data_IF_640657289250
#
_entry.id   IF_640657289250
#
_cell.length_a   1.000
_cell.length_b   1.000
_cell.length_c   1.000
_cell.angle_alpha   90.00
_cell.angle_beta   90.00
_cell.angle_gamma   90.00
#
_symmetry.space_group_name_H-M   'P 1'
#
loop_
_entity.id
_entity.type
_entity.pdbx_description
1 polymer ?
#
# COMPACT_ATOMS: atom_id res chain seq x y z
N UNK A 1 -22.82 -36.31 26.85
CA UNK A 1 -22.12 -35.40 26.25
C UNK A 1 -22.76 -33.85 26.96
N UNK A 2 -21.82 -33.19 27.55
CA UNK A 2 -22.00 -31.54 28.30
C UNK A 2 -22.87 -30.66 27.79
N UNK A 3 -23.11 -29.85 28.21
CA UNK A 3 -23.41 -28.53 27.75
C UNK A 3 -22.57 -27.86 27.07
N UNK A 4 -21.64 -27.67 27.12
CA UNK A 4 -20.99 -27.03 26.56
C UNK A 4 -20.93 -27.49 24.90
N UNK A 5 -20.22 -28.83 25.21
CA UNK A 5 -20.01 -29.66 23.87
C UNK A 5 -21.73 -29.86 23.06
N UNK A 6 -22.86 -29.33 23.64
CA UNK A 6 -24.29 -29.18 22.90
C UNK A 6 -24.35 -27.92 22.54
N UNK A 7 -23.75 -27.21 23.13
CA UNK A 7 -23.66 -25.94 22.49
C UNK A 7 -22.66 -25.72 21.34
N UNK A 8 -21.95 -26.32 21.08
CA UNK A 8 -20.58 -26.47 20.06
C UNK A 8 -21.26 -27.33 19.19
N UNK A 9 -21.74 -27.92 18.87
CA UNK A 9 -22.51 -29.00 18.16
C UNK A 9 -23.56 -28.30 17.47
N UNK A 10 -24.49 -27.23 18.28
CA UNK A 10 -25.65 -26.40 17.56
C UNK A 10 -24.54 -25.46 16.50
N UNK A 11 -23.89 -25.14 17.14
CA UNK A 11 -22.72 -23.67 17.02
C UNK A 11 -22.17 -24.04 15.14
N UNK A 12 -21.84 -25.70 15.45
CA UNK A 12 -21.39 -26.29 14.11
C UNK A 12 -22.15 -26.72 13.29
N UNK A 13 -23.20 -26.81 13.64
CA UNK A 13 -24.75 -27.02 12.58
C UNK A 13 -24.96 -26.13 11.79
N UNK A 14 -25.25 -24.95 12.91
CA UNK A 14 -25.47 -23.17 12.34
C UNK A 14 -24.67 -22.79 11.14
N UNK A 15 -23.36 -22.78 11.25
CA UNK A 15 -22.33 -22.78 10.63
C UNK A 15 -22.16 -23.26 9.02
N UNK A 16 -22.57 -24.81 9.16
CA UNK A 16 -22.83 -25.89 8.09
C UNK A 16 -23.47 -25.44 7.18
N UNK A 17 -25.27 -25.16 8.16
CA UNK A 17 -26.05 -24.81 7.20
C UNK A 17 -25.90 -23.12 6.69
N UNK A 18 -25.35 -22.53 7.35
CA UNK A 18 -24.92 -20.91 6.27
C UNK A 18 -23.47 -21.29 5.18
N UNK A 19 -23.23 -22.62 5.24
CA UNK A 19 -22.26 -23.33 4.03
C UNK A 19 -22.58 -23.49 3.23
N UNK A 20 -23.58 -24.29 3.26
CA UNK A 20 -24.77 -24.98 2.57
C UNK A 20 -25.58 -24.14 1.50
N UNK A 21 -26.18 -23.23 2.38
CA UNK A 21 -26.61 -22.15 2.38
C UNK A 21 -26.08 -21.24 0.71
N UNK A 22 -24.59 -20.77 1.18
CA UNK A 22 -23.70 -20.08 0.34
C UNK A 22 -23.39 -21.11 -0.59
N UNK A 23 -23.22 -22.63 -1.00
CA UNK A 23 -22.56 -23.15 -2.29
C UNK A 23 -24.14 -23.09 -2.83
N UNK A 24 -25.64 -23.48 -2.44
CA UNK A 24 -26.86 -23.34 -3.39
C UNK A 24 -26.48 -22.18 -4.03
N UNK A 25 -26.58 -20.63 -3.35
CA UNK A 25 -26.86 -19.67 -3.60
C UNK A 25 -25.51 -19.27 -4.94
N UNK A 26 -24.33 -19.72 -4.76
CA UNK A 26 -23.39 -19.57 -5.70
C UNK A 26 -23.85 -20.50 -7.06
N UNK A 27 -24.29 -21.51 -6.61
CA UNK A 27 -25.01 -22.17 -7.98
C UNK A 27 -25.94 -21.99 -7.99
N UNK A 28 -27.09 -21.35 -8.21
CA UNK A 28 -28.19 -20.66 -8.33
C UNK A 28 -27.44 -19.19 -9.27
N UNK A 29 -26.61 -18.46 -8.57
CA UNK A 29 -26.42 -17.68 -9.68
C UNK A 29 -25.64 -18.11 -11.13
N UNK A 30 -24.55 -19.24 -10.58
CA UNK A 30 -24.18 -19.38 -12.31
C UNK A 30 -25.02 -19.48 -13.26
N UNK A 31 -26.59 -20.98 -12.45
CA UNK A 31 -27.65 -21.29 -13.39
C UNK A 31 -28.38 -19.84 -14.08
N UNK A 32 -28.54 -18.60 -13.37
CA UNK A 32 -28.78 -17.84 -13.39
C UNK A 32 -28.57 -16.70 -14.86
N UNK A 33 -27.17 -16.69 -14.05
CA UNK A 33 -26.28 -15.66 -14.96
C UNK A 33 -26.18 -15.95 -16.66
N UNK A 34 -26.28 -17.73 -16.86
CA UNK A 34 -26.49 -18.19 -17.91
C UNK A 34 -27.70 -18.01 -18.53
N UNK A 35 -29.07 -18.18 -17.93
CA UNK A 35 -29.98 -18.12 -18.04
C UNK A 35 -30.62 -16.79 -18.57
N UNK A 36 -30.36 -15.40 -18.03
CA UNK A 36 -30.52 -14.11 -18.13
C UNK A 36 -32.41 -14.16 -16.84
N UNK A 37 -32.81 -15.11 -15.93
CA UNK A 37 -33.75 -15.34 -16.08
C UNK A 37 -33.51 -14.00 -14.41
N UNK A 38 -35.12 -13.40 -14.23
CA UNK A 38 -35.40 -12.49 -13.51
C UNK A 38 -35.88 -13.18 -11.90
N UNK A 39 -36.00 -14.54 -11.84
CA UNK A 39 -37.07 -15.20 -11.00
C UNK A 39 -36.40 -16.73 -11.10
N UNK A 40 -36.38 -17.17 -9.79
CA UNK A 40 -35.90 -18.81 -9.78
C UNK A 40 -36.66 -19.43 -8.83
N UNK A 41 -37.59 -20.45 -8.77
CA UNK A 41 -37.93 -21.26 -8.30
C UNK A 41 -36.97 -22.23 -7.22
N UNK A 42 -37.07 -21.49 -5.55
CA UNK A 42 -36.21 -21.95 -4.82
C UNK A 42 -37.53 -23.20 -4.20
N UNK A 43 -36.88 -24.11 -3.54
CA UNK A 43 -37.58 -25.39 -2.71
C UNK A 43 -38.50 -24.59 -0.82
N UNK A 44 -37.58 -22.66 -1.27
CA UNK A 44 -38.33 -22.21 -0.16
C UNK A 44 -39.29 -21.02 -0.73
N UNK A 45 -40.11 -21.07 -2.00
CA UNK A 45 -40.23 -20.06 -2.61
C UNK A 45 -39.38 -19.20 -4.00
N UNK A 46 -40.16 -18.70 -4.34
CA UNK A 46 -39.58 -17.76 -6.08
C UNK A 46 -38.66 -17.12 -5.41
N UNK A 47 -37.24 -16.71 -5.50
CA UNK A 47 -36.37 -15.76 -5.54
C UNK A 47 -36.02 -14.76 -6.76
N UNK A 48 -36.52 -13.70 -6.21
CA UNK A 48 -35.95 -12.92 -7.16
C UNK A 48 -34.65 -12.61 -7.29
N UNK A 49 -34.03 -12.66 -8.55
CA UNK A 49 -32.77 -11.96 -9.04
C UNK A 49 -32.84 -10.54 -9.42
N UNK A 50 -31.54 -9.84 -9.06
CA UNK A 50 -31.26 -8.82 -8.87
C UNK A 50 -30.01 -8.46 -9.44
N UNK A 51 -29.72 -7.80 -10.50
CA UNK A 51 -28.36 -7.41 -10.88
C UNK A 51 -27.89 -6.24 -10.76
N UNK A 52 -26.83 -6.07 -9.50
CA UNK A 52 -26.34 -5.06 -9.52
C UNK A 52 -25.44 -4.13 -10.72
N UNK A 53 -25.54 -2.53 -10.21
CA UNK A 53 -24.29 -2.61 -11.30
C UNK A 53 -23.13 -3.15 -11.47
N UNK A 54 -21.96 -2.87 -12.20
CA UNK A 54 -20.81 -3.64 -13.16
C UNK A 54 -19.88 -2.98 -11.42
N UNK A 55 -18.85 -3.97 -11.63
CA UNK A 55 -18.01 -3.17 -10.44
C UNK A 55 -17.36 -1.72 -11.08
N UNK A 56 -16.61 -1.00 -10.93
CA UNK A 56 -15.78 0.36 -11.39
C UNK A 56 -14.58 0.10 -11.07
N UNK A 57 -13.87 0.17 -11.51
CA UNK A 57 -11.77 0.04 -11.56
C UNK A 57 -12.16 1.40 -11.70
N UNK A 58 -11.13 1.94 -10.66
CA UNK A 58 -10.89 3.71 -10.45
C UNK A 58 -9.45 3.77 -10.64
N UNK A 59 -8.96 4.63 -11.77
CA UNK A 59 -7.74 5.04 -11.96
C UNK A 59 -7.68 6.24 -11.11
N UNK A 60 -7.06 6.32 -10.06
CA UNK A 60 -6.31 6.79 -9.14
C UNK A 60 -6.01 8.34 -9.25
N UNK A 61 -5.03 8.05 -10.78
CA UNK A 61 -4.18 9.65 -11.73
C UNK A 61 -5.40 10.42 -12.21
N UNK A 62 -6.79 9.31 -12.96
CA UNK A 62 -7.29 10.36 -13.38
C UNK A 62 -8.25 10.53 -12.59
N UNK A 63 -8.65 10.05 -11.41
CA UNK A 63 -9.22 10.89 -10.55
C UNK A 63 -9.25 12.12 -10.17
N UNK A 64 -7.83 11.92 -9.54
CA UNK A 64 -6.79 13.18 -9.03
C UNK A 64 -7.25 14.11 -10.17
N UNK A 65 -6.99 14.09 -11.27
CA UNK A 65 -7.30 15.04 -12.40
C UNK A 65 -8.41 15.81 -12.48
N UNK A 66 -9.66 14.59 -12.54
CA UNK A 66 -11.51 15.21 -12.51
C UNK A 66 -11.14 15.70 -11.41
N UNK A 67 -11.03 15.60 -10.32
CA UNK A 67 -11.45 16.26 -9.05
C UNK A 67 -10.87 17.65 -9.01
N UNK A 68 -9.07 17.62 -9.27
CA UNK A 68 -8.83 19.11 -9.35
C UNK A 68 -9.69 19.90 -10.01
N UNK A 69 -10.40 19.30 -11.27
CA UNK A 69 -11.08 20.68 -12.08
C UNK A 69 -12.24 20.57 -11.61
N UNK A 70 -13.36 19.70 -11.28
CA UNK A 70 -14.65 20.10 -11.15
C UNK A 70 -15.03 19.78 -9.76
N UNK A 71 -13.98 19.73 -8.60
CA UNK A 71 -13.71 19.60 -7.02
C UNK A 71 -12.77 19.91 -6.54
N UNK A 72 -12.33 21.30 -6.71
CA UNK A 72 -10.54 21.22 -6.16
C UNK A 72 -10.86 21.28 -4.37
N UNK A 73 -12.01 21.88 -3.64
CA UNK A 73 -11.74 22.07 -2.49
C UNK A 73 -11.54 20.42 -2.12
N UNK A 74 -11.94 19.43 -2.37
CA UNK A 74 -10.95 18.16 -2.14
C UNK A 74 -10.03 17.50 -2.40
N UNK A 75 -8.89 18.44 -2.56
CA UNK A 75 -7.74 18.40 -3.19
C UNK A 75 -6.90 18.94 -1.83
N UNK A 76 -6.49 17.83 -1.39
CA UNK A 76 -5.33 18.12 -0.17
C UNK A 76 -3.55 17.82 -0.63
N UNK A 77 -3.26 19.30 -0.36
CA UNK A 77 -1.86 19.14 -0.81
C UNK A 77 -0.79 18.90 0.63
N UNK A 78 -0.46 17.79 0.51
CA UNK A 78 0.86 17.09 1.91
C UNK A 78 1.78 17.44 1.90
N UNK A 79 2.39 18.26 2.41
CA UNK A 79 3.80 18.38 3.30
C UNK A 79 4.85 17.38 3.39
N UNK A 80 5.64 17.19 2.18
CA UNK A 80 6.13 16.11 2.55
C UNK A 80 7.33 16.34 2.41
N UNK A 81 8.94 15.49 2.92
CA UNK A 81 10.37 15.32 2.65
C UNK A 81 10.71 14.66 1.61
N UNK A 82 11.11 15.26 0.36
CA UNK A 82 11.66 14.72 -0.52
C UNK A 82 12.04 13.03 -0.45
N UNK A 83 11.87 12.02 -1.64
CA UNK A 83 12.25 10.63 -0.93
C UNK A 83 13.22 10.46 -1.00
N UNK A 84 14.26 10.84 -1.88
CA UNK A 84 15.58 11.05 -2.51
C UNK A 84 16.19 11.55 -1.06
N UNK A 85 15.96 12.83 -0.27
CA UNK A 85 16.23 13.46 1.17
C UNK A 85 15.72 12.81 2.13
N UNK A 86 14.93 11.99 2.39
CA UNK A 86 14.85 10.61 3.22
C UNK A 86 15.11 9.44 3.28
N UNK A 87 16.14 9.24 2.27
CA UNK A 87 16.54 8.52 1.79
C UNK A 87 18.27 8.41 2.58
N UNK A 88 18.48 9.93 2.48
CA UNK A 88 19.78 10.41 2.63
C UNK A 88 19.79 10.39 4.39
N UNK A 89 19.05 11.10 4.85
CA UNK A 89 18.79 11.38 6.24
C UNK A 89 18.51 9.66 6.83
N UNK A 90 18.42 8.66 6.54
CA UNK A 90 18.80 7.31 6.82
C UNK A 90 19.50 6.52 6.23
N UNK A 91 20.52 6.80 5.89
CA UNK A 91 21.98 6.30 5.45
C UNK A 91 22.43 6.04 6.41
N UNK A 92 23.31 4.52 6.57
CA UNK A 92 23.87 4.20 7.74
C UNK A 92 25.62 4.73 7.88
N UNK A 93 25.31 5.70 6.67
CA UNK A 93 26.71 6.44 7.19
C UNK A 93 26.93 7.75 7.52
N UNK A 94 25.57 8.58 7.69
CA UNK A 94 25.43 9.88 8.32
C UNK A 94 24.13 9.27 9.21
N UNK A 95 23.53 8.23 9.92
CA UNK A 95 22.79 7.92 11.00
C UNK A 95 23.67 6.54 11.92
N UNK A 96 23.93 6.96 12.57
CA UNK A 96 24.26 5.85 13.44
C UNK A 96 23.30 5.52 14.85
N UNK A 97 23.55 3.82 14.87
CA UNK A 97 22.48 3.34 16.05
C UNK A 97 23.40 3.00 17.41
N UNK A 98 23.21 3.49 18.26
CA UNK A 98 23.39 3.14 19.93
C UNK A 98 22.40 3.14 20.95
N UNK A 99 22.56 2.03 21.55
CA UNK A 99 21.73 1.68 22.56
C UNK A 99 19.84 1.74 22.60
N UNK A 100 19.49 1.42 20.84
CA UNK A 100 18.51 1.58 20.62
C UNK A 100 18.39 2.91 19.88
N UNK A 101 18.86 4.34 19.82
CA UNK A 101 18.61 5.40 19.58
C UNK A 101 19.66 5.79 18.12
N UNK A 102 19.09 6.35 17.35
CA UNK A 102 19.11 7.04 15.96
C UNK A 102 20.15 8.09 16.47
N UNK A 103 21.77 8.45 16.44
CA UNK A 103 22.37 9.22 16.14
C UNK A 103 22.57 9.97 15.14
N UNK A 104 22.69 11.72 14.95
CA UNK A 104 23.21 11.72 13.92
C UNK A 104 25.26 12.22 14.01
N UNK A 105 25.91 12.36 12.87
CA UNK A 105 27.14 12.22 12.49
C UNK A 105 28.14 13.59 13.59
N UNK A 106 27.04 14.00 14.62
CA UNK A 106 27.30 15.10 15.85
C UNK A 106 27.50 14.14 16.58
N UNK A 107 26.97 12.86 17.42
CA UNK A 107 26.09 12.14 17.89
C UNK A 107 25.20 12.46 18.72
N UNK A 108 23.79 13.63 18.33
CA UNK A 108 23.11 13.79 19.26
C UNK A 108 21.78 12.82 18.00
N UNK A 109 20.48 12.88 19.46
CA UNK A 109 19.70 11.68 19.40
C UNK A 109 18.63 12.55 18.01
N UNK A 110 18.70 11.43 17.21
CA UNK A 110 17.66 12.34 15.96
C UNK A 110 16.27 12.02 16.12
N UNK A 111 15.21 12.82 16.16
CA UNK A 111 13.91 12.37 17.16
C UNK A 111 13.24 12.00 15.53
N UNK A 112 12.96 11.96 14.40
CA UNK A 112 12.80 10.97 13.18
C UNK A 112 13.24 9.95 13.33
N UNK A 113 13.83 9.12 14.16
CA UNK A 113 14.25 7.86 13.87
C UNK A 113 14.75 7.05 14.96
N UNK A 114 14.66 5.61 15.03
CA UNK A 114 14.44 4.86 16.27
C UNK A 114 15.02 3.25 15.91
N UNK A 115 15.63 2.86 16.27
CA UNK A 115 16.17 1.13 15.86
C UNK A 115 15.24 0.23 16.32
N UNK A 116 14.18 -0.19 15.58
CA UNK A 116 13.10 -1.24 15.72
C UNK A 116 13.96 -2.39 15.78
N UNK A 117 15.08 -3.48 15.62
CA UNK A 117 15.82 -4.65 16.08
C UNK A 117 16.82 -4.40 16.12
N UNK A 118 17.68 -6.04 16.34
CA UNK A 118 19.16 -6.58 15.79
C UNK A 118 19.81 -5.87 14.35
N UNK A 119 20.37 -5.11 14.26
CA UNK A 119 21.65 -5.26 13.30
C UNK A 119 21.73 -6.18 12.49
N UNK A 120 21.49 -6.60 11.27
CA UNK A 120 22.18 -7.54 10.26
C UNK A 120 23.46 -7.52 10.39
N UNK A 121 24.17 -9.19 9.95
CA UNK A 121 25.35 -9.14 9.86
C UNK A 121 25.04 -9.52 8.21
N UNK A 122 26.59 -8.43 7.37
CA UNK A 122 26.55 -8.61 6.03
C UNK A 122 28.07 -9.10 5.88
N UNK A 123 28.44 -9.81 4.88
CA UNK A 123 30.13 -9.54 4.52
C UNK A 123 30.22 -8.88 3.19
N UNK A 124 30.44 -7.84 3.35
CA UNK A 124 31.01 -7.36 1.52
C UNK A 124 32.32 -7.67 0.83
N UNK A 125 32.04 -7.90 -0.75
CA UNK A 125 33.16 -8.00 -1.45
C UNK A 125 34.07 -6.80 -1.97
N UNK A 126 35.61 -6.62 -1.81
CA UNK A 126 36.14 -5.54 -2.25
C UNK A 126 35.65 -4.92 -3.74
N UNK A 127 34.69 -5.72 -4.39
CA UNK A 127 34.52 -5.22 -6.12
C UNK A 127 32.90 -4.31 -5.43
N UNK A 128 32.40 -5.26 -4.57
CA UNK A 128 31.46 -3.82 -4.03
C UNK A 128 31.16 -2.72 -3.26
N UNK A 129 32.61 -2.62 -2.49
CA UNK A 129 33.02 -1.42 -2.07
C UNK A 129 33.91 -0.50 -3.15
N UNK A 130 34.32 -0.62 -3.87
CA UNK A 130 34.70 0.10 -5.08
C UNK A 130 33.64 0.54 -6.01
N UNK A 131 32.64 0.01 -6.60
CA UNK A 131 31.56 0.10 -6.87
C UNK A 131 30.77 1.16 -6.40
N UNK A 132 30.74 1.29 -4.56
CA UNK A 132 30.23 2.20 -4.04
C UNK A 132 30.57 3.38 -4.37
N UNK A 133 32.45 3.39 -3.83
CA UNK A 133 33.09 4.52 -4.09
C UNK A 133 33.18 5.65 -5.10
N UNK A 134 32.85 4.47 -6.55
CA UNK A 134 32.78 5.17 -7.69
C UNK A 134 31.46 5.80 -7.90
N UNK A 135 30.28 5.43 -7.21
CA UNK A 135 29.42 6.08 -7.03
C UNK A 135 29.03 7.38 -6.08
N UNK A 136 29.12 7.30 -5.01
CA UNK A 136 29.98 8.31 -4.26
C UNK A 136 30.45 9.30 -4.40
N UNK A 137 31.66 9.21 -5.56
CA UNK A 137 32.30 10.36 -5.91
C UNK A 137 31.48 11.38 -7.00
N UNK A 138 30.27 10.57 -7.61
CA UNK A 138 30.06 10.91 -8.87
C UNK A 138 28.52 11.87 -8.28
N UNK A 139 28.05 11.33 -7.26
CA UNK A 139 26.72 12.08 -6.59
C UNK A 139 26.81 13.05 -6.09
N UNK A 140 27.82 14.36 -6.03
CA UNK A 140 27.87 15.53 -6.00
C UNK A 140 27.15 16.22 -7.17
N UNK A 141 28.21 15.67 -8.28
CA UNK A 141 28.36 16.02 -9.80
C UNK A 141 26.64 15.77 -10.11
N UNK A 142 25.80 14.57 -9.80
CA UNK A 142 24.64 13.98 -10.27
C UNK A 142 23.81 15.38 -9.81
N UNK A 143 23.73 15.35 -8.21
CA UNK A 143 22.63 16.46 -7.82
C UNK A 143 22.99 18.07 -8.38
N UNK A 144 23.81 18.37 -8.44
CA UNK A 144 24.45 19.55 -9.27
C UNK A 144 23.95 19.92 -10.53
N UNK A 145 23.75 19.21 -11.24
CA UNK A 145 23.05 18.59 -12.14
C UNK A 145 21.58 19.04 -12.54
N UNK A 146 21.24 17.81 -11.66
CA UNK A 146 19.50 17.60 -11.51
C UNK A 146 18.67 18.99 -10.53
N UNK A 147 19.80 20.03 -10.06
CA UNK A 147 19.32 21.42 -9.29
C UNK A 147 18.92 22.25 -10.60
N UNK A 148 20.19 22.46 -11.15
CA UNK A 148 20.24 23.13 -12.23
C UNK A 148 19.06 22.81 -13.55
N UNK A 149 18.81 21.75 -14.31
CA UNK A 149 17.97 21.22 -14.87
C UNK A 149 16.57 21.95 -14.11
N UNK A 150 16.52 21.54 -13.01
CA UNK A 150 15.20 22.16 -11.93
C UNK A 150 14.86 23.25 -12.17
N UNK A 151 16.56 24.41 -11.88
CA UNK A 151 15.79 25.66 -12.08
C UNK A 151 15.76 26.40 -13.43
N UNK A 152 16.08 25.64 -14.15
CA UNK A 152 15.96 26.05 -15.83
C UNK A 152 14.57 25.56 -16.59
N UNK A 153 14.01 24.89 -15.84
CA UNK A 153 12.52 24.07 -16.08
C UNK A 153 11.56 25.02 -15.46
N UNK A 154 11.90 25.65 -13.89
CA UNK A 154 11.16 26.78 -13.23
C UNK A 154 11.16 28.05 -14.18
N UNK A 155 12.47 28.97 -14.16
CA UNK A 155 12.49 30.11 -14.84
C UNK A 155 11.99 30.01 -16.75
N UNK A 156 11.82 29.31 -17.29
CA UNK A 156 10.77 28.68 -18.38
C UNK A 156 9.66 28.89 -18.13
N UNK A 157 9.01 28.69 -17.04
CA UNK A 157 7.59 28.60 -16.42
C UNK A 157 6.67 30.20 -16.34
N UNK A 158 7.99 30.69 -15.85
CA UNK A 158 7.64 32.07 -15.32
C UNK A 158 7.96 33.29 -16.33
N UNK A 159 8.40 33.12 -17.73
CA UNK A 159 8.86 34.27 -18.66
C UNK A 159 7.28 33.81 -19.72
#
# INVERSE_FOLDING_TARGET
MDATERVLALLALRDAVAAELKVAQRQLVRTVTASGATTVDTPAGAAAVVTGPPPLSIDDAALLDWVRENAPEFVETVERVPDWYAAQLTDPATVTVTDGQALDGTGRTVAYARATGTGATFVRWPEQLRGRAARDRALPAVLAAVAAITLEASDAVDG
#
